data_IF_732059230903
#
_entry.id   IF_732059230903
#
_cell.length_a   1.000
_cell.length_b   1.000
_cell.length_c   1.000
_cell.angle_alpha   90.00
_cell.angle_beta   90.00
_cell.angle_gamma   90.00
#
_symmetry.space_group_name_H-M   'P 1'
#
loop_
_entity.id
_entity.type
_entity.pdbx_description
1 polymer ?
#
# COMPACT_ATOMS: atom_id res chain seq x y z
N UNK A 1 -21.65 -21.31 30.30
CA UNK A 1 -20.86 -19.91 29.75
C UNK A 1 -20.12 -19.94 29.07
N UNK A 2 -19.66 -20.25 27.86
CA UNK A 2 -18.38 -20.46 27.71
C UNK A 2 -17.73 -18.93 27.13
N UNK A 3 -16.72 -18.53 27.69
CA UNK A 3 -16.70 -17.10 27.14
C UNK A 3 -15.37 -17.64 25.94
N UNK A 4 -15.46 -17.70 24.67
CA UNK A 4 -14.63 -18.00 23.75
C UNK A 4 -13.75 -16.35 23.44
N UNK A 5 -12.27 -16.88 24.05
CA UNK A 5 -11.27 -15.64 23.90
C UNK A 5 -11.25 -15.91 22.79
N UNK A 6 -11.66 -14.66 21.65
CA UNK A 6 -10.70 -14.45 20.17
C UNK A 6 -9.11 -14.46 20.44
N UNK A 7 -8.25 -15.37 20.33
CA UNK A 7 -6.97 -14.95 20.01
C UNK A 7 -6.87 -14.12 18.84
N UNK A 8 -6.74 -12.80 19.43
CA UNK A 8 -5.59 -11.81 18.11
C UNK A 8 -4.94 -12.34 17.79
N UNK A 9 -4.60 -13.59 16.91
CA UNK A 9 -3.05 -13.82 16.26
C UNK A 9 -2.45 -12.45 15.57
N UNK A 10 -1.48 -12.42 16.44
CA UNK A 10 0.17 -11.38 15.30
C UNK A 10 0.69 -12.43 14.28
N UNK A 11 -0.09 -12.65 13.41
CA UNK A 11 0.21 -12.97 11.93
C UNK A 11 1.73 -12.75 11.36
N UNK A 12 2.49 -13.89 11.98
CA UNK A 12 3.49 -14.06 11.18
C UNK A 12 3.31 -15.30 9.51
N UNK A 13 3.26 -14.10 9.07
CA UNK A 13 2.85 -15.07 7.32
C UNK A 13 3.75 -16.30 7.03
N UNK A 14 3.08 -17.66 7.10
CA UNK A 14 3.71 -18.78 6.71
C UNK A 14 3.96 -18.04 5.35
N UNK A 15 5.41 -18.08 4.91
CA UNK A 15 5.73 -17.64 3.50
C UNK A 15 6.12 -19.04 2.99
N UNK A 16 5.09 -19.19 2.41
CA UNK A 16 4.95 -20.14 0.78
C UNK A 16 3.99 -19.79 0.15
N UNK A 17 3.93 -18.82 -0.99
CA UNK A 17 3.79 -19.17 -2.18
C UNK A 17 4.06 -17.90 -3.51
N UNK A 18 4.89 -17.01 -2.89
CA UNK A 18 5.67 -16.54 -3.85
C UNK A 18 7.24 -16.68 -3.88
N UNK A 19 8.02 -17.30 -4.83
CA UNK A 19 9.52 -17.49 -5.45
C UNK A 19 9.72 -16.08 -6.25
N UNK A 20 9.69 -14.86 -5.21
CA UNK A 20 9.97 -13.97 -5.72
C UNK A 20 11.39 -13.44 -5.17
N UNK A 21 12.12 -12.59 -5.99
CA UNK A 21 13.78 -12.43 -5.68
C UNK A 21 13.97 -12.52 -4.38
N UNK A 22 15.24 -12.99 -4.30
CA UNK A 22 15.53 -13.42 -2.49
C UNK A 22 15.06 -12.71 -1.43
N UNK A 23 14.73 -12.76 -0.66
CA UNK A 23 14.62 -12.50 0.87
C UNK A 23 15.48 -11.05 0.82
N UNK A 24 15.05 -9.87 0.87
CA UNK A 24 15.75 -8.70 1.27
C UNK A 24 16.22 -8.69 2.34
N UNK A 25 17.76 -9.01 2.87
CA UNK A 25 18.29 -9.10 4.32
C UNK A 25 17.78 -8.05 5.11
N UNK A 26 16.79 -7.64 5.80
CA UNK A 26 16.69 -6.19 6.76
C UNK A 26 17.52 -5.77 7.36
N UNK A 27 18.22 -4.86 7.39
CA UNK A 27 19.41 -4.60 8.36
C UNK A 27 18.30 -4.24 9.72
N UNK A 28 16.97 -4.22 10.22
CA UNK A 28 16.45 -3.78 11.41
C UNK A 28 15.04 -5.14 11.61
N UNK A 29 15.57 -6.52 11.21
CA UNK A 29 14.23 -6.85 11.20
C UNK A 29 13.27 -6.95 12.93
N UNK A 30 11.94 -7.69 12.58
CA UNK A 30 11.50 -8.24 14.07
C UNK A 30 10.91 -6.53 14.42
N UNK A 31 10.59 -5.36 13.59
CA UNK A 31 9.99 -4.05 14.15
C UNK A 31 8.34 -4.64 14.14
N UNK A 32 7.67 -4.08 14.83
CA UNK A 32 6.14 -3.79 14.48
C UNK A 32 5.54 -2.64 14.30
N UNK A 33 5.33 -2.68 13.18
CA UNK A 33 4.64 -1.81 12.28
C UNK A 33 3.10 -1.89 12.40
N UNK A 34 2.15 -0.30 12.52
CA UNK A 34 0.86 -0.65 12.36
C UNK A 34 0.80 0.05 10.59
N UNK A 35 -0.06 0.21 9.93
CA UNK A 35 -0.72 0.46 8.88
C UNK A 35 -2.35 0.71 8.56
N UNK A 36 -2.56 2.29 8.83
CA UNK A 36 -3.67 2.65 9.02
C UNK A 36 -4.86 2.92 7.77
N UNK A 37 -5.90 2.37 7.94
CA UNK A 37 -6.68 2.28 6.31
C UNK A 37 -7.56 3.32 6.55
N UNK A 38 -7.33 4.31 5.88
CA UNK A 38 -8.54 5.79 5.98
C UNK A 38 -9.22 5.77 4.41
N UNK A 39 -10.59 6.45 4.69
CA UNK A 39 -11.08 6.12 3.48
C UNK A 39 -12.21 5.14 2.95
N UNK A 40 -12.91 4.87 1.93
CA UNK A 40 -13.51 3.99 1.68
C UNK A 40 -12.95 3.16 0.97
N UNK A 41 -12.09 3.65 0.00
CA UNK A 41 -10.87 2.73 -1.00
C UNK A 41 -9.78 2.30 -0.99
N UNK A 42 -9.83 1.57 -1.88
CA UNK A 42 -8.30 0.43 -1.23
C UNK A 42 -7.18 1.12 -0.54
N UNK A 43 -6.38 0.87 -0.14
CA UNK A 43 -5.09 1.85 0.39
C UNK A 43 -4.09 0.75 0.07
N UNK A 44 -3.89 1.07 -1.34
CA UNK A 44 -3.05 0.52 -2.50
C UNK A 44 -1.96 0.49 -1.84
N UNK A 45 -1.52 1.62 -1.86
CA UNK A 45 -0.02 2.47 -1.07
C UNK A 45 0.60 1.74 0.00
N UNK A 46 -0.29 1.37 0.84
CA UNK A 46 -0.10 1.01 2.31
C UNK A 46 0.05 -0.44 1.82
N UNK A 47 -1.13 -1.19 1.04
CA UNK A 47 -1.32 -3.01 0.97
C UNK A 47 0.19 -3.16 0.38
N UNK A 48 0.86 -2.23 -0.86
CA UNK A 48 2.53 -2.12 -1.05
C UNK A 48 3.23 -2.26 0.26
N UNK A 49 3.51 -1.70 0.80
CA UNK A 49 4.10 -1.04 1.83
C UNK A 49 4.30 -2.00 3.21
N UNK A 50 2.80 -2.66 3.23
CA UNK A 50 2.75 -4.00 4.03
C UNK A 50 3.69 -5.21 3.59
N UNK A 51 3.78 -5.68 2.22
CA UNK A 51 4.18 -6.66 1.64
C UNK A 51 5.77 -6.44 1.79
N UNK A 52 6.34 -5.43 1.52
CA UNK A 52 7.67 -5.00 1.85
C UNK A 52 7.64 -5.10 3.02
N UNK A 53 7.06 -4.30 4.01
CA UNK A 53 7.58 -4.72 5.69
C UNK A 53 7.47 -6.62 6.34
N UNK A 54 6.85 -7.26 5.05
CA UNK A 54 6.33 -8.89 5.93
C UNK A 54 7.75 -9.40 4.79
N UNK A 55 8.08 -9.25 3.45
CA UNK A 55 9.59 -9.61 2.94
C UNK A 55 10.56 -9.61 3.91
N UNK A 56 10.84 -7.98 4.70
CA UNK A 56 12.02 -7.88 5.64
C UNK A 56 11.98 -8.12 6.73
N UNK A 57 10.87 -9.64 7.49
CA UNK A 57 10.50 -10.08 8.64
C UNK A 57 10.21 -8.75 10.09
N UNK A 58 9.21 -7.91 9.32
CA UNK A 58 8.42 -6.91 10.28
C UNK A 58 7.25 -7.38 10.31
N UNK A 59 6.71 -7.51 11.75
CA UNK A 59 5.35 -7.45 12.13
C UNK A 59 3.98 -6.45 11.99
N UNK A 60 3.36 -7.09 11.25
CA UNK A 60 2.13 -5.55 11.07
C UNK A 60 1.12 -5.86 11.72
N UNK A 61 0.02 -4.97 11.74
CA UNK A 61 -1.22 -5.05 12.50
C UNK A 61 -2.33 -3.76 11.59
N UNK A 62 -2.87 -3.89 10.95
CA UNK A 62 -3.55 -2.91 10.08
C UNK A 62 -5.14 -2.52 10.91
N UNK A 63 -5.35 -1.36 11.07
CA UNK A 63 -6.14 -0.37 12.03
C UNK A 63 -7.12 0.03 10.56
N UNK A 64 -8.27 -0.06 10.87
CA UNK A 64 -9.45 0.66 10.58
C UNK A 64 -9.95 2.24 10.97
N UNK A 65 -9.43 3.54 10.09
CA UNK A 65 -9.15 4.43 10.37
C UNK A 65 -10.50 4.98 10.84
N UNK A 66 -11.36 4.71 9.84
CA UNK A 66 -12.68 4.73 10.23
C UNK A 66 -13.45 4.44 11.51
N UNK A 67 -12.96 3.80 12.35
CA UNK A 67 -13.48 3.23 13.69
C UNK A 67 -13.33 4.20 14.68
N UNK A 68 -13.88 4.11 16.23
CA UNK A 68 -13.61 5.02 17.05
C UNK A 68 -12.26 4.98 17.53
N UNK A 69 -11.81 6.61 17.36
CA UNK A 69 -10.44 6.63 17.64
C UNK A 69 -9.55 5.86 19.29
N UNK A 70 -10.83 5.86 20.02
CA UNK A 70 -10.05 5.41 21.57
C UNK A 70 -9.93 3.58 21.35
N UNK A 71 -10.90 3.21 20.52
CA UNK A 71 -11.14 2.12 20.16
C UNK A 71 -9.22 1.57 19.79
N UNK A 72 -9.14 2.18 18.49
CA UNK A 72 -8.04 2.43 17.56
C UNK A 72 -7.02 2.28 18.45
N UNK A 73 -6.59 3.58 19.76
CA UNK A 73 -5.47 4.11 20.15
C UNK A 73 -5.00 2.72 21.08
N UNK A 74 -6.67 1.93 21.90
CA UNK A 74 -6.13 0.97 22.53
C UNK A 74 -5.66 -0.04 21.73
N UNK A 75 -5.70 -0.65 20.89
CA UNK A 75 -5.65 -1.54 20.27
C UNK A 75 -3.92 -1.61 19.37
N UNK A 76 -3.64 0.11 18.61
CA UNK A 76 -2.27 0.15 18.49
C UNK A 76 -1.75 -0.05 20.04
N UNK A 77 -1.87 0.33 21.11
CA UNK A 77 -1.30 0.72 22.80
C UNK A 77 -0.88 -0.98 22.53
N UNK A 78 -1.83 -1.77 22.74
CA UNK A 78 -1.59 -3.13 22.70
C UNK A 78 -0.75 -3.86 22.00
N UNK A 79 -0.51 -3.63 20.78
CA UNK A 79 0.59 -3.81 19.76
C UNK A 79 1.68 -3.67 19.81
N UNK A 80 2.28 -2.20 20.73
CA UNK A 80 3.42 -1.34 20.76
C UNK A 80 4.32 -1.27 19.84
N UNK A 81 3.63 -0.66 18.71
CA UNK A 81 4.08 -0.54 17.62
C UNK A 81 5.59 0.67 17.18
N UNK A 82 6.65 0.32 16.75
CA UNK A 82 7.98 1.60 16.56
C UNK A 82 7.15 2.86 15.49
N UNK A 83 6.66 1.94 14.70
CA UNK A 83 6.00 3.00 13.33
C UNK A 83 4.72 2.83 13.01
N UNK A 84 3.99 3.19 12.79
CA UNK A 84 2.63 3.74 12.06
C UNK A 84 2.55 4.41 10.99
N UNK A 85 1.81 4.00 9.58
CA UNK A 85 2.39 4.35 8.42
C UNK A 85 0.47 4.64 8.36
N UNK A 86 0.87 5.84 7.90
CA UNK A 86 -0.75 6.62 6.77
C UNK A 86 -0.40 7.07 5.54
N UNK A 87 -1.45 6.96 4.90
CA UNK A 87 -0.99 7.44 3.57
C UNK A 87 -2.11 7.94 2.62
N UNK A 88 -2.63 8.87 3.45
CA UNK A 88 -4.27 9.31 2.97
C UNK A 88 -4.32 10.49 2.02
N UNK A 89 -5.78 9.72 1.66
CA UNK A 89 -5.82 11.60 0.10
C UNK A 89 -6.39 12.53 0.95
N UNK A 90 -6.34 13.65 0.34
CA UNK A 90 -6.23 15.09 1.19
C UNK A 90 -8.24 14.93 1.88
N UNK A 91 -9.21 14.53 1.27
CA UNK A 91 -10.18 14.06 1.94
C UNK A 91 -10.09 13.72 3.49
N UNK A 92 -9.14 12.77 3.66
CA UNK A 92 -9.08 11.63 4.76
C UNK A 92 -7.81 12.21 5.93
N UNK A 93 -7.31 13.51 5.40
CA UNK A 93 -6.03 13.39 6.06
C UNK A 93 -6.65 13.76 7.44
N UNK A 94 -7.32 14.82 7.48
CA UNK A 94 -7.75 15.61 9.04
C UNK A 94 -7.94 13.95 10.11
N UNK A 95 -8.78 13.26 9.55
CA UNK A 95 -8.80 12.06 10.27
C UNK A 95 -7.69 11.40 10.49
N UNK A 96 -6.98 11.27 9.51
CA UNK A 96 -5.72 10.21 9.96
C UNK A 96 -4.70 11.27 10.80
N UNK A 97 -4.91 12.46 10.81
CA UNK A 97 -4.16 13.55 11.54
C UNK A 97 -4.73 13.87 12.82
N UNK A 98 -6.24 13.30 12.79
CA UNK A 98 -6.57 13.23 14.14
C UNK A 98 -6.22 12.10 14.90
N UNK A 99 -6.35 10.98 14.51
CA UNK A 99 -5.52 9.71 15.02
C UNK A 99 -4.02 9.49 15.55
N UNK A 100 -3.46 10.40 14.50
CA UNK A 100 -1.41 10.55 15.03
C UNK A 100 -1.43 11.16 15.72
N UNK A 101 -2.34 12.35 16.50
CA UNK A 101 -2.21 13.09 17.72
C UNK A 101 -2.74 12.37 18.79
N UNK A 102 -3.83 11.63 18.48
CA UNK A 102 -4.31 10.78 19.98
C UNK A 102 -3.18 9.86 20.36
N UNK A 103 -2.65 9.24 19.50
CA UNK A 103 -2.02 8.36 19.46
C UNK A 103 -0.26 8.74 20.22
N UNK A 104 0.43 10.44 19.55
CA UNK A 104 1.22 10.99 20.36
C UNK A 104 1.17 11.01 21.70
N UNK A 105 0.06 10.85 22.10
CA UNK A 105 -0.52 11.51 23.82
C UNK A 105 -0.21 10.38 24.64
N UNK A 106 -0.44 8.68 23.90
CA UNK A 106 -0.29 7.69 24.52
C UNK A 106 0.45 7.07 24.22
N UNK A 107 1.31 6.91 23.02
CA UNK A 107 2.84 6.84 22.64
C UNK A 107 3.69 7.46 22.27
N UNK A 108 4.32 8.62 22.93
CA UNK A 108 5.04 9.45 22.56
C UNK A 108 6.43 9.26 21.98
N UNK A 109 6.91 8.56 21.95
CA UNK A 109 7.89 7.65 21.76
C UNK A 109 7.52 7.08 20.36
N UNK A 110 6.76 6.79 19.60
CA UNK A 110 5.86 5.76 18.45
C UNK A 110 6.45 7.09 17.19
N UNK A 111 6.81 6.50 16.36
CA UNK A 111 6.98 7.12 14.85
C UNK A 111 5.62 7.23 13.71
N UNK A 112 5.51 8.05 14.01
CA UNK A 112 4.31 8.54 12.55
C UNK A 112 4.89 9.01 11.70
N UNK A 113 4.66 7.67 10.48
CA UNK A 113 4.80 7.82 8.98
C UNK A 113 3.77 7.88 8.30
N UNK A 114 4.12 9.55 7.77
CA UNK A 114 2.64 9.72 6.39
C UNK A 114 3.44 9.98 4.99
N UNK A 115 3.36 9.41 4.21
CA UNK A 115 3.08 9.12 2.78
C UNK A 115 1.70 9.37 2.08
N UNK A 116 1.93 9.28 1.05
CA UNK A 116 0.29 9.17 -0.14
C UNK A 116 0.22 10.48 -1.10
N UNK A 117 -0.95 10.61 -1.96
CA UNK A 117 -1.01 11.61 -2.17
C UNK A 117 -1.18 12.80 -1.56
N UNK A 118 -1.90 12.83 -0.42
CA UNK A 118 -1.77 14.18 0.02
C UNK A 118 -0.02 14.91 0.62
N UNK A 119 0.33 13.97 0.95
CA UNK A 119 1.84 14.16 1.20
C UNK A 119 2.52 14.32 0.18
N UNK A 120 2.73 14.02 -0.83
CA UNK A 120 3.13 14.67 -2.37
C UNK A 120 2.48 15.69 -2.84
N UNK A 121 1.04 16.43 -2.21
CA UNK A 121 0.92 17.33 -3.19
C UNK A 121 1.64 18.42 -2.13
N UNK A 122 1.37 18.42 -0.52
CA UNK A 122 1.99 19.91 -0.02
C UNK A 122 3.50 19.23 0.78
N UNK A 123 4.22 18.39 0.58
CA UNK A 123 4.63 18.12 1.69
C UNK A 123 5.61 19.35 2.58
N UNK A 124 6.03 20.67 1.89
CA UNK A 124 6.94 21.35 2.66
C UNK A 124 5.75 22.30 3.69
N UNK A 125 3.87 21.98 3.48
CA UNK A 125 3.36 22.54 4.36
C UNK A 125 3.16 21.83 6.08
N UNK A 126 2.96 20.69 5.39
CA UNK A 126 3.32 19.61 7.28
C UNK A 126 4.36 19.05 8.15
N UNK A 127 5.59 19.93 7.24
CA UNK A 127 7.23 19.62 7.77
C UNK A 127 6.81 20.36 9.54
N UNK A 128 6.25 20.89 9.97
CA UNK A 128 6.07 21.22 10.90
C UNK A 128 4.38 21.04 11.97
N UNK A 129 3.95 19.51 11.84
CA UNK A 129 3.07 19.49 12.35
C UNK A 129 3.23 18.54 13.41
N UNK A 130 3.88 18.61 14.19
CA UNK A 130 4.57 18.06 15.57
C UNK A 130 3.81 16.30 15.98
N UNK A 131 2.63 15.81 15.43
CA UNK A 131 2.50 14.54 15.14
C UNK A 131 2.80 13.69 14.03
N UNK A 132 3.45 14.34 13.04
CA UNK A 132 4.26 13.56 12.05
C UNK A 132 6.02 13.51 12.06
N UNK A 133 6.49 12.55 12.03
CA UNK A 133 7.40 11.91 12.56
C UNK A 133 8.77 12.28 11.10
N UNK A 134 7.56 11.19 10.29
CA UNK A 134 8.56 11.32 8.71
C UNK A 134 7.43 11.90 7.84
N UNK A 135 7.50 12.03 7.04
CA UNK A 135 7.16 12.59 5.37
C UNK A 135 7.79 12.07 4.31
N UNK A 136 7.38 10.77 4.21
CA UNK A 136 7.36 9.77 2.81
C UNK A 136 6.75 10.41 1.50
N UNK A 137 7.61 11.23 0.21
CA UNK A 137 7.71 11.81 -0.83
C UNK A 137 8.23 10.65 -2.18
N UNK A 138 6.99 10.47 -2.91
CA UNK A 138 7.05 9.31 -3.71
C UNK A 138 6.93 7.67 -3.76
N UNK A 139 7.24 6.73 -4.22
CA UNK A 139 6.68 5.52 -3.24
C UNK A 139 8.05 5.01 -1.91
N UNK A 140 6.88 4.45 -1.07
CA UNK A 140 7.61 4.36 0.06
C UNK A 140 8.40 2.60 -0.37
N UNK A 141 7.68 1.45 -0.95
CA UNK A 141 8.19 0.32 -1.75
C UNK A 141 9.56 0.68 -1.64
N UNK A 142 10.60 -0.55 -0.74
CA UNK A 142 12.06 -0.67 -0.81
C UNK A 142 12.66 1.00 -0.05
N UNK A 143 11.65 1.59 0.31
CA UNK A 143 12.35 2.54 1.15
C UNK A 143 12.72 2.61 2.91
N UNK A 144 11.88 1.71 3.66
CA UNK A 144 11.67 1.25 4.66
C UNK A 144 13.10 1.36 5.77
N UNK A 145 14.13 0.51 4.95
CA UNK A 145 15.35 0.39 5.79
C UNK A 145 16.15 2.57 5.62
N UNK A 146 15.72 3.20 5.05
CA UNK A 146 15.95 4.70 4.68
C UNK A 146 15.17 4.95 5.44
N UNK A 147 13.51 5.07 5.81
CA UNK A 147 13.24 5.60 6.96
C UNK A 147 13.72 5.42 8.48
N UNK A 148 14.09 3.83 8.56
CA UNK A 148 14.56 3.68 9.93
C UNK A 148 16.06 4.35 10.01
N UNK A 149 16.56 4.80 9.34
CA UNK A 149 18.43 5.18 9.66
C UNK A 149 18.20 6.63 9.77
N UNK A 150 16.97 7.12 9.14
CA UNK A 150 16.42 8.87 9.05
C UNK A 150 16.50 9.39 10.40
N UNK A 151 16.93 10.65 10.25
CA UNK A 151 16.97 11.53 12.11
C UNK A 151 14.91 11.86 11.71
N UNK A 152 14.34 11.84 12.86
CA UNK A 152 13.35 12.56 13.32
C UNK A 152 13.04 13.99 12.84
N UNK A 153 11.37 14.32 11.58
CA UNK A 153 11.52 15.16 11.20
C UNK A 153 12.14 15.48 9.59
N UNK A 154 12.60 14.59 9.27
CA UNK A 154 12.67 14.01 7.80
C UNK A 154 12.38 13.90 6.30
N UNK A 155 12.03 14.80 5.61
CA UNK A 155 11.30 14.53 4.42
C UNK A 155 12.07 13.42 3.57
N UNK A 156 11.58 12.43 3.27
CA UNK A 156 12.14 11.11 2.58
C UNK A 156 12.01 10.91 1.66
N UNK A 157 12.89 11.22 0.55
CA UNK A 157 12.55 10.42 -0.90
C UNK A 157 12.53 9.44 -1.42
N UNK A 158 11.20 8.84 -1.32
CA UNK A 158 11.17 7.21 -2.18
C UNK A 158 12.04 6.80 -3.26
N UNK A 159 12.23 5.46 -3.03
CA UNK A 159 12.92 5.29 -4.20
C UNK A 159 12.30 4.70 -5.50
N UNK A 160 12.02 4.79 -6.36
CA UNK A 160 10.98 4.09 -7.36
C UNK A 160 11.75 2.79 -7.53
N UNK A 161 10.56 1.61 -7.75
CA UNK A 161 10.76 0.36 -7.89
C UNK A 161 9.81 0.06 -8.70
N UNK A 162 10.40 -0.96 -9.10
CA UNK A 162 9.59 -1.93 -10.82
C UNK A 162 8.69 -2.38 -9.86
N UNK A 163 6.97 -2.20 -10.81
CA UNK A 163 5.87 -2.69 -10.50
C UNK A 163 6.06 -4.63 -11.02
N UNK A 164 6.34 -5.02 -11.24
CA UNK A 164 7.27 -6.52 -10.73
C UNK A 164 7.52 -7.20 -10.18
N UNK A 165 8.59 -5.88 -9.03
CA UNK A 165 9.37 -6.46 -8.02
C UNK A 165 8.29 -6.19 -6.73
N UNK A 166 7.25 -5.51 -6.85
CA UNK A 166 6.49 -5.02 -5.76
C UNK A 166 5.24 -6.68 -5.28
N UNK A 167 5.31 -6.84 -3.92
CA UNK A 167 4.49 -7.75 -3.57
C UNK A 167 3.02 -7.03 -2.85
N UNK A 168 1.68 -6.88 -3.22
CA UNK A 168 1.23 -6.53 -2.19
C UNK A 168 1.05 -7.56 -0.76
N UNK A 169 0.60 -7.44 0.37
CA UNK A 169 0.10 -7.97 1.33
C UNK A 169 -1.43 -7.64 1.40
N UNK A 170 -2.24 -8.30 0.78
CA UNK A 170 -3.82 -8.29 0.09
C UNK A 170 -4.48 -9.71 1.18
N UNK A 171 -3.85 -10.39 1.79
CA UNK A 171 -4.57 -11.02 2.45
C UNK A 171 -4.39 -10.84 4.16
N UNK A 172 -3.63 -10.32 4.77
CA UNK A 172 -3.43 -9.73 5.79
C UNK A 172 -4.60 -7.91 6.35
N UNK A 173 -4.45 -7.58 4.55
CA UNK A 173 -5.24 -6.12 4.49
C UNK A 173 -6.89 -6.88 4.60
N UNK A 174 -7.30 -7.58 3.67
CA UNK A 174 -8.79 -8.07 4.19
C UNK A 174 -9.22 -8.70 4.90
N UNK A 175 -8.26 -9.73 5.49
CA UNK A 175 -8.37 -10.37 6.53
C UNK A 175 -8.57 -9.68 7.99
N UNK A 176 -7.96 -8.09 7.94
CA UNK A 176 -7.59 -7.15 9.18
C UNK A 176 -9.00 -6.07 9.32
N UNK A 177 -8.96 -5.84 7.37
CA UNK A 177 -9.58 -4.87 7.60
C UNK A 177 -11.12 -5.40 7.55
N UNK A 178 -11.97 -5.71 7.70
CA UNK A 178 -13.50 -6.94 7.55
C UNK A 178 -14.28 -5.92 6.33
N UNK A 179 -14.46 -4.45 6.40
CA UNK A 179 -15.41 -3.71 5.37
C UNK A 179 -14.95 -4.12 4.07
N UNK A 180 -13.12 -4.13 4.11
CA UNK A 180 -12.90 -4.13 2.75
C UNK A 180 -12.82 -5.15 2.32
N UNK A 181 -12.67 -6.51 3.44
CA UNK A 181 -12.77 -7.85 2.93
C UNK A 181 -13.89 -8.58 2.44
N UNK A 182 -15.03 -8.20 2.91
CA UNK A 182 -16.61 -8.04 2.86
C UNK A 182 -17.07 -7.73 1.48
N UNK A 183 -16.31 -6.52 1.00
CA UNK A 183 -16.81 -6.10 -0.78
C UNK A 183 -17.06 -7.25 -1.76
N UNK A 184 -17.72 -7.32 -2.20
CA UNK A 184 -17.89 -7.72 -3.43
C UNK A 184 -16.88 -7.68 -4.65
N UNK A 185 -16.73 -6.34 -5.00
CA UNK A 185 -15.36 -6.06 -5.48
C UNK A 185 -14.22 -5.33 -4.87
N UNK A 186 -13.46 -6.53 -5.83
CA UNK A 186 -11.70 -6.44 -5.14
C UNK A 186 -11.00 -5.67 -6.36
N UNK A 187 -9.69 -5.09 -5.82
CA UNK A 187 -9.09 -4.47 -7.06
C UNK A 187 -7.59 -4.92 -6.94
N UNK A 188 -6.94 -4.69 -8.46
CA UNK A 188 -5.79 -5.30 -8.68
C UNK A 188 -5.38 -4.26 -9.55
N UNK A 189 -3.67 -4.10 -9.55
CA UNK A 189 -3.06 -3.10 -10.08
C UNK A 189 -1.89 -3.27 -10.86
N UNK A 190 -2.11 -3.36 -12.44
CA UNK A 190 -0.84 -3.57 -13.37
C UNK A 190 0.22 -2.93 -13.67
N UNK A 191 0.10 -1.66 -12.91
CA UNK A 191 1.19 -0.15 -13.01
C UNK A 191 0.81 0.81 -12.45
N UNK A 192 1.87 1.63 -12.34
CA UNK A 192 1.69 2.87 -11.04
C UNK A 192 1.36 4.20 -12.13
N UNK A 193 1.47 4.47 -13.20
CA UNK A 193 1.79 5.80 -14.42
C UNK A 193 0.68 5.81 -15.20
N UNK A 194 0.62 7.18 -15.08
CA UNK A 194 -0.47 7.30 -16.51
C UNK A 194 0.77 8.36 -17.93
N UNK A 195 0.64 8.05 -19.04
CA UNK A 195 0.88 8.95 -20.00
C UNK A 195 0.52 10.38 -19.89
N UNK A 196 -0.68 10.74 -19.88
CA UNK A 196 -1.52 11.84 -19.92
C UNK A 196 -0.40 13.25 -18.95
N UNK A 197 -0.70 14.38 -19.13
CA UNK A 197 -0.31 15.91 -18.24
C UNK A 197 -1.66 16.58 -18.58
N UNK A 198 -2.93 15.48 -17.70
CA UNK A 198 -4.00 16.34 -17.28
C UNK A 198 -3.29 17.53 -16.19
N UNK A 199 -4.00 18.45 -16.54
CA UNK A 199 -3.96 19.58 -15.24
C UNK A 199 -4.53 19.92 -13.80
N UNK A 200 -5.13 18.52 -13.77
CA UNK A 200 -5.86 18.48 -12.25
C UNK A 200 -5.51 17.29 -11.61
N UNK A 201 -4.39 16.79 -12.25
CA UNK A 201 -3.97 15.18 -11.98
C UNK A 201 -2.49 15.35 -10.98
N UNK A 202 -2.80 14.31 -10.15
CA UNK A 202 -1.70 14.53 -8.96
C UNK A 202 -0.68 13.37 -9.68
N UNK A 203 -0.72 13.05 -10.65
CA UNK A 203 0.15 11.90 -11.30
C UNK A 203 1.42 12.65 -12.13
N UNK A 204 1.52 13.78 -12.72
CA UNK A 204 1.72 14.71 -12.99
C UNK A 204 3.17 14.97 -11.97
N UNK A 205 2.36 15.60 -11.42
CA UNK A 205 3.69 15.96 -9.92
C UNK A 205 5.13 14.91 -9.68
N UNK A 206 4.26 13.55 -9.57
CA UNK A 206 5.25 12.87 -9.72
C UNK A 206 6.35 11.96 -10.96
N UNK A 207 5.81 12.64 -11.99
CA UNK A 207 5.92 12.63 -13.20
C UNK A 207 7.34 13.71 -13.12
N UNK A 208 7.00 14.69 -13.18
CA UNK A 208 8.17 15.97 -12.93
C UNK A 208 9.21 15.69 -11.83
N UNK A 209 8.87 15.29 -10.82
CA UNK A 209 9.78 15.11 -10.11
C UNK A 209 10.78 14.15 -10.06
N UNK A 210 10.55 12.60 -10.50
CA UNK A 210 11.88 11.85 -10.84
C UNK A 210 12.39 11.74 -12.54
N UNK A 211 11.98 12.76 -13.20
CA UNK A 211 11.56 12.64 -14.34
C UNK A 211 11.36 11.67 -15.63
N UNK A 212 11.40 12.24 -16.67
CA UNK A 212 10.54 11.02 -17.56
C UNK A 212 11.48 10.24 -18.06
N UNK A 213 12.29 9.79 -17.83
CA UNK A 213 13.02 8.61 -17.78
C UNK A 213 12.88 7.72 -16.64
N UNK A 214 12.71 7.94 -15.49
CA UNK A 214 12.97 7.01 -14.25
C UNK A 214 11.04 6.99 -14.37
N UNK A 215 10.31 7.58 -14.90
CA UNK A 215 9.40 7.96 -14.62
C UNK A 215 8.76 6.38 -15.86
N UNK A 216 9.01 6.45 -17.24
CA UNK A 216 8.90 5.49 -17.98
C UNK A 216 9.36 4.17 -17.29
N UNK A 217 10.93 3.98 -17.38
CA UNK A 217 11.38 2.66 -16.81
C UNK A 217 10.59 2.05 -15.62
N UNK A 218 10.10 2.60 -14.61
CA UNK A 218 9.69 2.15 -13.39
C UNK A 218 8.10 2.49 -12.73
N UNK A 219 7.35 3.23 -13.48
CA UNK A 219 5.82 3.53 -13.48
C UNK A 219 5.13 3.25 -14.04
N UNK A 220 5.23 3.11 -15.69
CA UNK A 220 4.90 2.70 -16.53
C UNK A 220 5.23 0.85 -17.29
N UNK A 221 5.93 0.10 -16.59
CA UNK A 221 6.42 -0.64 -16.62
C UNK A 221 5.25 -1.30 -16.09
N UNK A 222 4.39 -2.46 -16.65
CA UNK A 222 3.76 -4.03 -16.10
C UNK A 222 3.27 -4.87 -15.54
N UNK A 223 3.24 -5.45 -14.33
CA UNK A 223 3.21 -6.27 -13.95
C UNK A 223 3.17 -7.77 -14.60
N UNK A 224 4.10 -8.86 -14.41
CA UNK A 224 3.80 -9.93 -15.35
C UNK A 224 2.68 -10.58 -15.01
N UNK A 225 1.79 -11.46 -16.19
CA UNK A 225 0.17 -11.85 -15.96
C UNK A 225 0.27 -12.19 -14.94
N UNK A 226 0.96 -13.90 -15.05
CA UNK A 226 1.35 -15.04 -13.81
C UNK A 226 1.31 -14.19 -12.58
N UNK A 227 2.04 -12.86 -12.20
CA UNK A 227 1.79 -12.41 -10.56
C UNK A 227 0.20 -11.32 -10.57
N UNK A 228 -0.20 -11.31 -11.38
CA UNK A 228 -1.36 -10.80 -11.22
C UNK A 228 -2.33 -11.76 -11.25
N UNK A 229 -2.06 -13.22 -11.71
CA UNK A 229 -3.35 -13.95 -11.83
C UNK A 229 -2.78 -14.71 -10.08
N UNK A 230 -2.16 -14.47 -9.61
CA UNK A 230 -2.08 -15.39 -8.39
C UNK A 230 -2.61 -14.29 -7.21
N UNK A 231 -2.33 -12.88 -7.54
CA UNK A 231 -2.97 -12.15 -7.00
C UNK A 231 -4.73 -12.27 -6.66
N UNK A 232 -4.85 -12.42 -8.03
CA UNK A 232 -6.55 -12.67 -8.49
C UNK A 232 -6.82 -14.18 -7.78
N UNK A 233 -6.14 -14.81 -7.98
CA UNK A 233 -6.72 -16.07 -7.24
C UNK A 233 -6.74 -16.03 -5.58
N UNK A 234 -6.09 -15.42 -5.35
CA UNK A 234 -5.71 -15.03 -3.78
C UNK A 234 -7.47 -14.07 -3.60
N UNK A 235 -7.90 -13.43 -4.03
CA UNK A 235 -8.93 -12.70 -3.86
C UNK A 235 -10.06 -13.98 -4.05
N UNK A 236 -9.92 -14.73 -4.33
CA UNK A 236 -11.63 -15.85 -4.76
C UNK A 236 -11.71 -16.67 -3.26
N UNK A 237 -10.50 -16.02 -2.11
CA UNK A 237 -10.60 -17.07 -0.90
C UNK A 237 -11.67 -15.73 -0.06
N UNK A 238 -12.06 -14.57 -0.57
CA UNK A 238 -12.69 -14.19 0.06
C UNK A 238 -13.74 -13.58 -0.72
N UNK A 239 -14.98 -12.92 -0.46
CA UNK A 239 -16.59 -13.18 -1.17
C UNK A 239 -16.78 -12.49 -2.67
N UNK A 240 -15.76 -12.51 -3.58
CA UNK A 240 -15.22 -11.48 -4.47
C UNK A 240 -15.92 -12.37 -5.64
N UNK A 241 -16.76 -11.19 -6.38
CA UNK A 241 -17.51 -11.33 -7.23
C UNK A 241 -17.33 -10.60 -8.64
N UNK A 242 -16.79 -9.82 -8.64
CA UNK A 242 -16.45 -9.00 -9.65
C UNK A 242 -14.37 -8.44 -9.17
N UNK A 243 -13.60 -7.95 -10.38
CA UNK A 243 -12.11 -7.29 -9.92
C UNK A 243 -12.04 -6.20 -10.91
N UNK A 244 -11.85 -4.87 -10.63
CA UNK A 244 -11.55 -4.01 -10.97
C UNK A 244 -9.39 -3.20 -10.88
N UNK A 245 -9.81 -2.70 -12.08
CA UNK A 245 -8.70 -2.37 -12.52
C UNK A 245 -7.78 -1.04 -11.75
N UNK A 246 -7.01 -0.95 -10.97
CA UNK A 246 -6.93 0.52 -9.84
C UNK A 246 -5.26 1.28 -10.66
N UNK A 247 -5.70 0.83 -12.18
CA UNK A 247 -4.35 1.50 -12.81
C UNK A 247 -4.83 2.81 -13.05
N UNK A 248 -3.80 4.23 -13.04
CA UNK A 248 -4.46 5.54 -13.86
C UNK A 248 -4.62 5.31 -15.20
N UNK A 249 -4.08 4.77 -16.20
CA UNK A 249 -4.73 3.95 -17.59
C UNK A 249 -4.25 2.86 -17.60
N UNK A 250 -5.64 2.07 -17.88
CA UNK A 250 -5.13 0.02 -18.31
C UNK A 250 -4.69 0.60 -19.42
N UNK A 251 -5.00 1.36 -20.50
CA UNK A 251 -4.73 0.63 -21.72
C UNK A 251 -3.03 1.17 -22.31
N UNK A 252 -2.61 2.24 -21.56
CA UNK A 252 -1.46 2.52 -21.76
C UNK A 252 -0.50 2.03 -20.94
N UNK A 253 1.26 1.11 -21.45
CA UNK A 253 1.86 1.00 -20.64
C UNK A 253 2.42 -0.66 -21.12
N UNK A 254 3.49 -0.69 -21.97
CA UNK A 254 3.96 -2.03 -21.88
C UNK A 254 5.43 -1.89 -21.59
N UNK A 255 6.21 -2.75 -21.99
CA UNK A 255 7.95 -2.76 -21.29
C UNK A 255 8.27 -1.93 -21.96
N UNK A 256 8.08 -1.53 -23.31
CA UNK A 256 8.83 -0.38 -24.18
C UNK A 256 7.68 0.85 -24.15
N UNK A 257 6.56 1.11 -23.30
CA UNK A 257 5.84 2.21 -23.38
C UNK A 257 4.97 2.47 -24.97
N UNK A 258 4.79 1.58 -25.03
CA UNK A 258 3.56 1.27 -26.38
C UNK A 258 2.24 0.83 -25.82
N UNK A 259 1.39 0.54 -26.69
CA UNK A 259 -0.10 0.78 -26.30
C UNK A 259 -0.02 -1.52 -25.64
N UNK A 260 -1.06 -1.25 -24.62
CA UNK A 260 -1.10 -2.34 -23.95
C UNK A 260 -2.12 -3.39 -24.82
N UNK A 261 -2.31 -3.32 -26.05
CA UNK A 261 -3.45 -4.57 -26.64
C UNK A 261 -2.71 -6.06 -26.56
N UNK A 262 -1.84 -6.02 -26.75
CA UNK A 262 -0.99 -7.03 -26.88
C UNK A 262 -1.30 -7.80 -25.14
N UNK A 263 -0.87 -7.11 -24.63
CA UNK A 263 -0.91 -7.43 -23.13
C UNK A 263 -2.44 -7.49 -22.50
N UNK A 264 -3.05 -7.10 -22.26
CA UNK A 264 -4.54 -7.43 -22.07
C UNK A 264 -5.00 -8.18 -23.05
N UNK A 265 -4.68 -8.60 -24.53
CA UNK A 265 -5.09 -9.81 -25.36
C UNK A 265 -4.65 -10.88 -24.51
N UNK A 266 -3.46 -11.30 -24.35
CA UNK A 266 -2.84 -12.19 -23.10
C UNK A 266 -3.51 -12.63 -22.07
N UNK A 267 -3.93 -11.10 -21.18
CA UNK A 267 -4.01 -11.22 -19.93
C UNK A 267 -5.71 -11.86 -19.60
N UNK A 268 -6.74 -11.23 -20.74
CA UNK A 268 -7.86 -11.69 -21.13
C UNK A 268 -8.27 -13.04 -21.02
N UNK A 269 -7.13 -13.85 -21.89
CA UNK A 269 -7.12 -15.05 -22.28
C UNK A 269 -6.87 -15.93 -21.37
N UNK A 270 -5.90 -15.72 -20.19
CA UNK A 270 -5.40 -16.48 -19.42
C UNK A 270 -6.61 -15.99 -17.82
N UNK A 271 -6.68 -14.62 -17.98
CA UNK A 271 -7.74 -14.18 -17.13
C UNK A 271 -9.23 -15.01 -17.32
N UNK A 272 -9.81 -15.25 -18.18
CA UNK A 272 -10.79 -16.41 -18.51
C UNK A 272 -10.83 -17.58 -18.31
N UNK A 273 -9.74 -17.77 -18.40
CA UNK A 273 -9.56 -19.40 -17.88
C UNK A 273 -8.92 -19.48 -16.90
N UNK A 274 -8.10 -19.05 -15.64
CA UNK A 274 -8.02 -18.94 -14.16
C UNK A 274 -8.86 -18.91 -13.55
N UNK A 275 -9.24 -16.94 -13.51
CA UNK A 275 -10.22 -16.82 -12.67
C UNK A 275 -12.28 -16.76 -13.04
N UNK A 276 -12.05 -16.36 -14.29
CA UNK A 276 -13.56 -16.43 -14.52
C UNK A 276 -14.49 -15.07 -14.30
N UNK A 277 -14.04 -14.40 -13.38
CA UNK A 277 -14.52 -13.39 -12.58
C UNK A 277 -14.88 -11.90 -13.64
N UNK A 278 -16.31 -11.61 -13.77
CA UNK A 278 -16.36 -10.13 -14.61
C UNK A 278 -15.00 -9.03 -13.98
N UNK A 279 -14.27 -7.92 -14.82
CA UNK A 279 -13.79 -7.14 -14.48
C UNK A 279 -14.16 -5.49 -15.31
N UNK A 280 -13.43 -4.86 -14.84
CA UNK A 280 -13.75 -3.45 -14.75
C UNK A 280 -12.06 -2.82 -15.15
N UNK A 281 -12.33 -1.64 -16.04
CA UNK A 281 -11.59 -0.68 -16.27
C UNK A 281 -11.18 0.49 -16.21
N UNK A 282 -11.16 1.62 -15.63
CA UNK A 282 -11.16 2.80 -16.18
C UNK A 282 -10.75 3.61 -17.04
#
# INVERSE_FOLDING_TARGET
MSTTLHREEVFTSPTAIFQGPASMESKHPGLRWVLVHTGNDIAYGLVYVAGDLLRRDHKILWIDGEDDVEKNVKKITKFAPQYICYGPLSTEFLQALKLSKAIKKELPLVNNVFGGHHVKAIPEELKNEDSIDYLVWGPVYGSIDKIIESPLNTLIEGAPTKPSNMQPALREYYEQIPRMGQRERKYIMSHFGCVYNCSFCCTDVTRKAFGPKVYKEFWLERRPIENMIEEAKLLLEFDTKEVSFEDDDVLYGTHEGGDATEWLREFKDVWKKEINLPMYAN
#
